data_IF_540172931749
#
_entry.id   IF_540172931749
#
_cell.length_a   1.000
_cell.length_b   1.000
_cell.length_c   1.000
_cell.angle_alpha   90.00
_cell.angle_beta   90.00
_cell.angle_gamma   90.00
#
_symmetry.space_group_name_H-M   'P 1'
#
loop_
_entity.id
_entity.type
_entity.pdbx_description
1 polymer ?
#
# COMPACT_ATOMS: atom_id res chain seq x y z
N UNK A 1 -6.47 -9.63 -15.93
CA UNK A 1 -7.10 -10.12 -14.46
C UNK A 1 -7.65 -9.03 -13.45
N UNK A 2 -8.49 -8.98 -12.97
CA UNK A 2 -9.35 -7.70 -12.15
C UNK A 2 -8.57 -6.50 -11.79
N UNK A 3 -7.18 -7.03 -10.55
CA UNK A 3 -5.88 -6.42 -10.33
C UNK A 3 -5.44 -5.29 -11.64
N UNK A 4 -4.91 -6.32 -12.38
CA UNK A 4 -4.30 -5.12 -13.75
C UNK A 4 -4.91 -4.20 -14.26
N UNK A 5 -6.19 -4.56 -14.57
CA UNK A 5 -7.54 -3.70 -15.00
C UNK A 5 -7.18 -2.17 -14.28
N UNK A 6 -7.67 -2.67 -13.00
CA UNK A 6 -8.23 -1.66 -12.17
C UNK A 6 -6.44 -0.58 -11.82
N UNK A 7 -5.50 -1.18 -11.51
CA UNK A 7 -4.56 -0.37 -11.37
C UNK A 7 -3.83 0.16 -13.15
N UNK A 8 -4.41 -0.52 -14.04
CA UNK A 8 -4.39 0.94 -15.46
C UNK A 8 -5.14 1.70 -15.65
N UNK A 9 -6.60 1.33 -14.89
CA UNK A 9 -7.77 2.53 -14.85
C UNK A 9 -7.56 3.67 -14.17
N UNK A 10 -7.08 3.42 -12.56
CA UNK A 10 -7.15 4.21 -11.60
C UNK A 10 -5.64 5.30 -12.02
N UNK A 11 -4.44 4.86 -12.63
CA UNK A 11 -3.53 5.91 -13.29
C UNK A 11 -3.80 6.85 -14.59
N UNK A 12 -4.56 6.05 -15.35
CA UNK A 12 -5.48 6.40 -16.73
C UNK A 12 -5.89 8.05 -16.25
N UNK A 13 -6.76 6.88 -15.15
CA UNK A 13 -8.11 8.63 -15.05
C UNK A 13 -7.56 9.55 -14.28
N UNK A 14 -6.72 9.14 -13.26
CA UNK A 14 -6.16 10.07 -12.69
C UNK A 14 -5.14 11.16 -13.38
N UNK A 15 -4.25 10.74 -14.50
CA UNK A 15 -3.09 11.54 -15.47
C UNK A 15 -4.94 11.70 -16.02
N UNK A 16 -5.69 11.74 -17.02
CA UNK A 16 -6.60 12.12 -17.72
C UNK A 16 -6.97 13.54 -16.47
N UNK A 17 -7.40 13.39 -15.45
CA UNK A 17 -8.59 14.17 -14.17
C UNK A 17 -7.67 15.29 -14.25
N UNK A 18 -6.14 14.84 -13.99
CA UNK A 18 -5.55 16.36 -13.53
C UNK A 18 -4.64 17.02 -14.27
N UNK A 19 -4.73 16.36 -15.67
CA UNK A 19 -3.19 16.66 -16.62
C UNK A 19 -1.77 15.95 -16.48
N UNK A 20 -1.77 15.22 -15.61
CA UNK A 20 -0.05 14.57 -14.71
C UNK A 20 -0.12 13.59 -13.66
N UNK A 21 0.77 13.45 -13.51
CA UNK A 21 1.19 12.29 -12.09
C UNK A 21 2.67 12.32 -11.52
N UNK A 22 2.84 12.79 -11.05
CA UNK A 22 4.02 12.89 -10.13
C UNK A 22 4.53 11.88 -8.60
N UNK A 23 3.46 11.80 -8.54
CA UNK A 23 3.77 10.52 -7.18
C UNK A 23 3.11 9.47 -7.05
N UNK A 24 2.84 8.55 -6.29
CA UNK A 24 2.27 7.08 -6.35
C UNK A 24 2.63 6.90 -4.42
N UNK A 25 1.74 6.58 -3.92
CA UNK A 25 1.81 6.06 -2.82
C UNK A 25 1.34 4.88 -2.98
N UNK A 26 1.68 3.84 -2.96
CA UNK A 26 0.95 2.71 -2.84
C UNK A 26 0.67 2.20 -1.53
N UNK A 27 -0.36 1.74 -0.58
CA UNK A 27 -0.90 1.73 0.44
C UNK A 27 -1.76 0.59 0.29
N UNK A 28 -1.06 -0.83 0.61
CA UNK A 28 -1.64 -2.26 0.62
C UNK A 28 -3.22 -2.34 0.75
N UNK A 29 -3.41 -1.56 1.34
CA UNK A 29 -5.10 -1.89 2.29
C UNK A 29 -6.17 -0.84 0.87
N UNK A 30 -5.84 0.52 0.40
CA UNK A 30 -6.72 0.91 -0.82
C UNK A 30 -5.44 1.97 -1.53
N UNK A 31 -5.58 1.80 -2.86
CA UNK A 31 -4.51 2.80 -3.73
C UNK A 31 -5.69 3.92 -3.78
N UNK A 32 -5.07 4.67 -3.01
CA UNK A 32 -5.21 6.13 -2.50
C UNK A 32 -4.33 6.35 -3.89
N UNK A 33 -4.76 6.92 -4.96
CA UNK A 33 -4.36 8.69 -5.85
C UNK A 33 -5.39 9.04 -4.95
N UNK A 34 -4.54 10.53 -5.27
CA UNK A 34 -5.59 12.10 -5.17
C UNK A 34 -6.64 12.32 -5.68
N UNK A 35 -7.73 11.42 -5.56
CA UNK A 35 -8.89 11.50 -6.61
C UNK A 35 -9.76 11.89 -5.68
N UNK A 36 -10.34 13.24 -6.05
CA UNK A 36 -12.20 13.72 -5.07
C UNK A 36 -12.97 12.51 -5.33
N UNK A 37 -13.55 11.83 -3.97
CA UNK A 37 -14.39 11.05 -4.13
C UNK A 37 -15.46 10.59 -5.41
N UNK A 38 -14.69 9.57 -5.72
CA UNK A 38 -15.38 9.13 -7.33
C UNK A 38 -15.89 8.25 -6.29
N UNK A 39 -17.10 7.88 -6.42
CA UNK A 39 -18.28 6.69 -5.59
C UNK A 39 -17.87 5.52 -6.69
N UNK A 40 -17.89 6.10 -8.51
CA UNK A 40 -17.85 4.97 -9.04
C UNK A 40 -16.23 3.88 -9.86
N UNK A 41 -15.53 4.59 -8.74
CA UNK A 41 -13.78 3.78 -8.73
C UNK A 41 -13.68 2.90 -7.77
N UNK A 42 -13.37 1.46 -8.80
CA UNK A 42 -13.17 0.39 -8.43
C UNK A 42 -11.90 0.26 -7.88
N UNK A 43 -11.76 1.06 -6.57
CA UNK A 43 -10.94 0.69 -5.02
C UNK A 43 -10.57 -0.64 -5.27
N UNK A 44 -8.95 -0.69 -5.25
CA UNK A 44 -8.40 -2.10 -5.08
C UNK A 44 -8.53 -2.37 -3.12
N UNK A 45 -9.19 -3.15 -2.61
CA UNK A 45 -9.50 -2.88 -1.38
C UNK A 45 -8.02 -4.59 -1.34
N UNK A 46 -7.14 -3.65 -0.10
CA UNK A 46 -6.64 -5.22 0.21
C UNK A 46 -6.79 -6.18 1.08
N UNK A 47 -6.18 -7.24 0.73
CA UNK A 47 -6.64 -8.52 0.91
C UNK A 47 -5.29 -8.93 1.71
N UNK A 48 -6.26 -9.36 3.12
CA UNK A 48 -5.96 -10.49 4.28
C UNK A 48 -6.93 -10.98 4.74
N UNK A 49 -6.98 -12.11 5.00
CA UNK A 49 -7.29 -13.28 6.39
C UNK A 49 -6.49 -12.95 7.47
N UNK A 50 -7.04 -12.89 8.41
CA UNK A 50 -6.50 -13.16 9.99
C UNK A 50 -6.30 -14.57 10.09
N UNK A 51 -5.23 -14.77 10.14
CA UNK A 51 -4.68 -16.28 10.62
C UNK A 51 -4.03 -16.46 11.91
N UNK A 52 -3.69 -17.87 12.80
CA UNK A 52 -2.92 -18.29 13.39
C UNK A 52 -1.58 -18.44 12.22
N UNK A 53 -0.41 -17.28 13.05
CA UNK A 53 0.85 -17.29 12.24
C UNK A 53 1.52 -18.98 11.99
N UNK A 54 1.19 -19.56 12.98
CA UNK A 54 2.09 -21.00 12.93
C UNK A 54 1.13 -21.72 11.83
N UNK A 55 0.21 -21.65 11.92
CA UNK A 55 -0.82 -22.67 11.53
C UNK A 55 -0.88 -22.57 9.90
N UNK A 56 -0.13 -23.90 9.14
CA UNK A 56 0.19 -23.68 7.84
C UNK A 56 -1.39 -24.20 7.19
N UNK A 57 -1.84 -24.88 7.93
CA UNK A 57 -3.79 -25.21 7.14
C UNK A 57 -4.13 -24.34 7.08
N UNK A 58 -4.15 -23.04 7.78
CA UNK A 58 -4.82 -22.04 7.78
C UNK A 58 -4.82 -21.29 6.57
N UNK A 59 -4.15 -21.19 5.61
CA UNK A 59 -4.15 -20.04 4.80
C UNK A 59 -3.96 -20.93 3.22
N UNK A 60 -5.23 -20.67 2.69
CA UNK A 60 -5.53 -21.58 1.50
C UNK A 60 -4.89 -20.79 0.25
N UNK A 61 -4.50 -22.06 -0.97
CA UNK A 61 -3.72 -21.33 -2.09
C UNK A 61 -4.24 -20.24 -2.63
N UNK A 62 -5.38 -20.05 -2.71
CA UNK A 62 -6.16 -18.81 -3.11
C UNK A 62 -5.84 -17.47 -1.92
N UNK A 63 -5.45 -17.69 -0.77
CA UNK A 63 -5.22 -16.27 0.01
C UNK A 63 -3.44 -16.35 -0.47
N UNK A 64 -2.86 -16.95 -0.93
CA UNK A 64 -1.72 -16.15 -1.17
C UNK A 64 -1.66 -15.98 -2.51
N UNK A 65 -2.19 -16.31 -3.36
CA UNK A 65 -2.45 -16.31 -4.90
C UNK A 65 -3.29 -14.62 -4.98
N UNK A 66 -4.06 -14.13 -3.77
CA UNK A 66 -5.25 -13.19 -3.84
C UNK A 66 -3.95 -12.04 -3.06
N UNK A 67 -3.34 -12.31 -1.74
CA UNK A 67 -2.32 -11.49 -1.23
C UNK A 67 -1.15 -11.51 -2.25
N UNK A 68 -0.80 -12.04 -3.61
CA UNK A 68 0.69 -11.46 -3.80
C UNK A 68 -0.15 -11.07 -5.11
N UNK A 69 -0.86 -11.30 -5.58
CA UNK A 69 -1.80 -10.04 -6.25
C UNK A 69 -1.77 -8.75 -6.31
N UNK A 70 -2.27 -8.46 -4.81
CA UNK A 70 -2.74 -7.14 -4.34
C UNK A 70 -1.24 -6.42 -3.76
N UNK A 71 -0.63 -7.26 -2.86
CA UNK A 71 0.43 -6.57 -2.52
C UNK A 71 1.94 -6.79 -3.23
N UNK A 72 2.03 -7.13 -3.86
CA UNK A 72 3.15 -7.28 -4.98
C UNK A 72 3.09 -7.21 -6.58
N UNK A 73 2.34 -7.86 -7.35
CA UNK A 73 1.78 -7.80 -8.80
C UNK A 73 1.43 -6.38 -9.03
N UNK A 74 0.43 -6.10 -8.21
CA UNK A 74 -0.32 -4.50 -8.70
C UNK A 74 0.76 -3.36 -8.49
N UNK A 75 1.73 -3.34 -7.49
CA UNK A 75 2.86 -2.42 -7.45
C UNK A 75 3.75 -2.57 -9.07
N UNK A 76 4.13 -3.51 -9.61
CA UNK A 76 4.77 -3.30 -10.51
C UNK A 76 4.10 -2.95 -11.73
N UNK A 77 2.44 -3.29 -11.32
CA UNK A 77 1.47 -2.76 -12.70
C UNK A 77 1.26 -1.28 -12.49
N UNK A 78 1.25 -0.45 -11.21
CA UNK A 78 1.04 0.81 -11.25
C UNK A 78 2.44 1.48 -11.67
N UNK A 79 3.88 1.07 -11.27
CA UNK A 79 4.86 1.39 -12.06
C UNK A 79 4.83 1.50 -13.40
N UNK A 80 4.51 0.23 -14.01
CA UNK A 80 4.59 0.04 -15.53
C UNK A 80 3.91 1.19 -16.09
N UNK A 81 2.82 1.33 -15.45
CA UNK A 81 1.56 2.24 -16.28
C UNK A 81 2.25 3.63 -16.44
N UNK A 82 2.80 4.24 -15.02
CA UNK A 82 2.78 5.64 -14.70
C UNK A 82 4.38 5.72 -14.96
N UNK A 83 4.88 4.68 -15.59
CA UNK A 83 6.48 5.21 -16.30
C UNK A 83 7.03 6.03 -16.96
N UNK A 84 5.75 6.15 -17.93
CA UNK A 84 5.69 7.09 -19.56
C UNK A 84 5.69 8.61 -18.63
N UNK A 85 4.58 8.90 -18.00
CA UNK A 85 4.21 10.16 -17.61
C UNK A 85 5.69 10.73 -16.54
N UNK A 86 5.72 9.54 -15.57
CA UNK A 86 7.20 9.75 -14.65
C UNK A 86 8.55 10.20 -16.04
N UNK A 87 8.75 9.59 -16.55
CA UNK A 87 9.63 9.56 -17.42
C UNK A 87 9.51 11.09 -18.69
N UNK A 88 8.74 11.80 -19.05
CA UNK A 88 8.38 12.97 -19.58
C UNK A 88 8.18 13.89 -18.14
N UNK A 89 7.66 13.67 -17.07
CA UNK A 89 8.46 14.93 -16.06
C UNK A 89 9.69 15.74 -16.17
N UNK A 90 9.95 16.46 -15.84
CA UNK A 90 11.22 17.30 -15.70
C UNK A 90 11.70 16.65 -14.31
N UNK A 91 11.20 16.71 -13.31
CA UNK A 91 11.65 16.01 -11.91
C UNK A 91 11.69 14.53 -11.72
N UNK A 92 11.04 14.00 -12.83
CA UNK A 92 10.57 12.33 -12.82
C UNK A 92 9.30 12.06 -11.69
N UNK A 93 10.07 10.80 -11.77
CA UNK A 93 8.58 10.31 -10.42
C UNK A 93 8.82 9.95 -9.09
N UNK A 94 7.98 10.28 -8.38
CA UNK A 94 7.86 9.16 -6.71
C UNK A 94 7.05 8.27 -6.72
N UNK A 95 7.72 7.02 -6.02
CA UNK A 95 6.94 5.85 -6.09
C UNK A 95 7.54 5.24 -4.10
N UNK A 96 6.45 5.26 -3.42
CA UNK A 96 6.26 4.52 -2.15
C UNK A 96 5.23 3.41 -2.03
N UNK A 97 6.09 2.74 -1.81
CA UNK A 97 5.43 1.28 -1.47
C UNK A 97 5.04 1.29 0.43
N UNK A 98 3.69 1.03 0.55
CA UNK A 98 3.88 0.62 1.88
C UNK A 98 3.90 -0.87 2.39
N UNK A 99 5.17 -1.09 3.17
CA UNK A 99 4.99 -2.11 3.20
C UNK A 99 4.43 -2.39 4.65
N UNK A 100 5.57 -3.64 5.76
CA UNK A 100 5.21 -3.69 6.81
C UNK A 100 6.44 -3.91 7.82
N UNK A 101 6.40 -3.81 9.20
CA UNK A 101 7.60 -4.33 9.65
C UNK A 101 7.60 -5.82 9.88
N UNK A 102 6.44 -6.54 9.30
CA UNK A 102 6.10 -7.87 8.94
C UNK A 102 7.52 -8.29 8.01
N UNK A 103 7.37 -7.15 6.75
CA UNK A 103 8.83 -7.69 5.83
C UNK A 103 9.72 -7.72 6.29
N UNK A 104 10.25 -7.70 7.55
CA UNK A 104 11.39 -7.57 7.98
C UNK A 104 11.83 -8.23 9.49
N UNK A 105 10.21 -9.02 9.81
CA UNK A 105 10.40 -9.93 10.70
C UNK A 105 9.24 -11.43 10.33
N UNK A 106 9.65 -12.33 11.19
CA UNK A 106 8.55 -13.57 11.00
C UNK A 106 7.32 -13.32 11.92
N UNK A 107 6.60 -12.54 11.21
CA UNK A 107 4.71 -12.00 12.33
C UNK A 107 4.31 -11.53 11.13
N UNK A 108 3.06 -10.92 11.58
CA UNK A 108 2.43 -10.28 11.26
C UNK A 108 0.72 -10.98 11.27
N UNK A 109 0.23 -10.44 9.94
CA UNK A 109 -1.71 -10.99 10.44
C UNK A 109 -1.58 -12.28 9.56
N UNK A 110 -0.58 -12.67 9.00
CA UNK A 110 -0.80 -14.58 8.30
C UNK A 110 0.80 -14.29 7.57
N UNK A 111 0.76 -15.70 7.29
CA UNK A 111 2.05 -16.10 6.68
C UNK A 111 1.94 -15.25 5.43
N UNK A 112 1.42 -15.74 4.27
CA UNK A 112 0.93 -14.97 2.91
C UNK A 112 0.89 -13.37 3.40
N UNK A 113 0.81 -12.62 4.05
CA UNK A 113 0.81 -10.94 4.60
C UNK A 113 2.43 -10.87 4.45
N UNK A 114 2.90 -11.43 5.46
CA UNK A 114 4.38 -11.10 5.91
C UNK A 114 5.43 -11.88 5.04
N UNK A 115 5.45 -12.59 3.92
CA UNK A 115 5.86 -13.02 2.87
C UNK A 115 5.84 -12.05 1.88
N UNK A 116 4.57 -11.40 1.14
CA UNK A 116 4.65 -10.30 0.16
C UNK A 116 5.04 -8.87 0.80
N UNK A 117 4.96 -8.93 1.89
CA UNK A 117 5.67 -7.36 2.91
C UNK A 117 7.16 -7.66 2.44
N UNK A 118 7.49 -8.77 2.76
CA UNK A 118 9.33 -9.01 2.44
C UNK A 118 9.25 -8.78 0.64
N UNK A 119 8.58 -9.66 0.14
CA UNK A 119 8.84 -9.35 -1.32
C UNK A 119 8.84 -8.02 -2.07
N UNK A 120 7.91 -6.98 -1.22
CA UNK A 120 7.13 -5.40 -1.29
C UNK A 120 8.83 -5.18 -1.35
N UNK A 121 9.86 -5.21 -0.50
CA UNK A 121 11.19 -4.80 0.09
C UNK A 121 11.91 -5.36 -0.50
N UNK A 122 11.71 -5.75 -1.52
CA UNK A 122 12.75 -6.57 -2.93
C UNK A 122 12.36 -5.53 -4.03
N UNK A 123 11.39 -5.90 -4.29
CA UNK A 123 10.69 -5.14 -5.51
C UNK A 123 10.82 -3.86 -5.74
N UNK A 124 11.17 -2.86 -3.92
CA UNK A 124 11.34 -2.05 -4.25
C UNK A 124 12.75 -1.58 -4.48
N UNK A 125 13.45 -2.28 -4.16
CA UNK A 125 14.95 -2.50 -4.47
C UNK A 125 15.23 -2.87 -5.73
N UNK A 126 14.69 -3.42 -6.63
CA UNK A 126 14.78 -3.70 -8.49
C UNK A 126 14.33 -2.80 -8.52
N UNK A 127 13.20 -1.91 -8.75
CA UNK A 127 12.35 -0.57 -9.46
C UNK A 127 13.38 0.54 -8.94
N UNK A 128 14.15 0.28 -7.49
CA UNK A 128 14.99 1.57 -7.82
C UNK A 128 16.16 1.27 -8.72
N UNK A 129 16.67 0.47 -8.82
CA UNK A 129 17.76 -0.06 -9.49
C UNK A 129 18.15 -0.18 -10.91
N UNK A 130 16.47 -0.12 -11.76
CA UNK A 130 16.28 -0.47 -12.88
C UNK A 130 15.30 0.94 -13.27
N UNK A 131 15.24 1.68 -12.36
CA UNK A 131 13.94 3.26 -12.52
C UNK A 131 14.68 3.50 -12.07
N UNK A 132 15.53 4.00 -11.15
CA UNK A 132 16.37 5.24 -10.69
C UNK A 132 16.66 6.61 -11.31
N UNK A 133 17.12 6.11 -12.70
CA UNK A 133 17.36 7.44 -13.26
C UNK A 133 16.08 8.15 -13.43
N UNK A 134 14.91 8.00 -13.29
CA UNK A 134 13.54 9.41 -13.30
C UNK A 134 12.90 9.25 -12.49
N UNK A 135 12.72 7.31 -11.25
CA UNK A 135 11.86 7.63 -10.44
C UNK A 135 12.63 6.80 -9.32
N UNK A 136 11.80 8.28 -8.31
CA UNK A 136 12.86 7.76 -6.87
C UNK A 136 11.58 6.78 -6.25
N UNK A 137 12.40 5.45 -5.53
CA UNK A 137 11.16 4.16 -5.14
C UNK A 137 11.81 4.18 -4.09
N UNK A 138 11.37 3.78 -3.13
CA UNK A 138 11.24 4.04 -1.62
C UNK A 138 10.13 3.19 -0.84
N UNK A 139 10.27 2.56 0.39
CA UNK A 139 9.39 1.81 1.24
C UNK A 139 9.19 2.36 2.55
N UNK A 140 7.82 2.14 3.41
CA UNK A 140 7.61 2.48 4.42
C UNK A 140 7.22 1.42 5.42
N UNK A 141 7.65 1.02 6.44
CA UNK A 141 7.00 0.14 7.12
C UNK A 141 6.81 0.23 8.77
N UNK A 142 5.43 0.50 8.65
CA UNK A 142 4.56 0.43 9.52
C UNK A 142 4.86 -0.22 10.74
N UNK A 143 4.85 0.17 11.82
CA UNK A 143 4.12 -1.10 13.17
C UNK A 143 2.76 -1.37 13.71
N UNK A 144 2.60 -1.79 14.52
CA UNK A 144 0.87 -1.49 14.92
C UNK A 144 0.31 -0.25 15.27
N UNK A 145 -0.45 -0.33 13.67
CA UNK A 145 -1.36 1.39 14.19
C UNK A 145 -2.45 0.56 14.35
N UNK A 146 -3.40 1.33 15.39
CA UNK A 146 -4.84 1.31 15.74
C UNK A 146 -6.22 1.91 15.13
N UNK A 147 -5.83 1.14 13.36
CA UNK A 147 -6.80 1.66 12.88
C UNK A 147 -8.29 0.68 12.85
N UNK A 148 -8.63 0.60 11.84
CA UNK A 148 -9.88 -0.58 11.59
C UNK A 148 -8.75 -1.66 11.30
N UNK A 149 -8.08 -1.92 11.33
CA UNK A 149 -7.36 -3.30 10.49
C UNK A 149 -6.46 -3.43 11.34
N UNK A 150 -5.71 -2.34 12.24
CA UNK A 150 -4.86 -2.73 14.11
C UNK A 150 -6.08 -3.38 14.88
N UNK A 151 -7.16 -3.23 14.71
CA UNK A 151 -8.33 -3.30 15.73
C UNK A 151 -8.71 -4.89 15.41
N UNK A 152 -8.49 -5.38 15.21
CA UNK A 152 -8.47 -7.14 14.41
C UNK A 152 -7.29 -8.08 15.14
N UNK A 153 -6.61 -7.36 16.06
CA UNK A 153 -5.71 -8.12 16.31
C UNK A 153 -6.30 -8.12 17.95
N UNK A 154 -6.25 -9.27 18.49
CA UNK A 154 -7.14 -9.97 20.38
C UNK A 154 -6.33 -8.49 21.29
N UNK A 155 -6.56 -7.87 22.12
CA UNK A 155 -6.15 -7.04 22.89
C UNK A 155 -5.08 -7.75 23.74
N UNK A 156 -4.58 -8.78 23.93
CA UNK A 156 -3.54 -9.36 24.47
C UNK A 156 -2.61 -9.22 23.22
N UNK A 157 -2.44 -9.59 22.22
CA UNK A 157 -1.68 -9.08 20.78
C UNK A 157 -1.51 -7.54 20.40
N UNK A 158 -2.28 -6.94 20.99
CA UNK A 158 -1.95 -5.60 21.04
C UNK A 158 -1.23 -4.84 22.14
N UNK A 159 -1.39 -5.49 23.51
CA UNK A 159 -0.61 -4.96 24.45
C UNK A 159 1.10 -5.78 24.61
N UNK A 160 1.62 -7.06 23.59
CA UNK A 160 2.44 -7.62 23.40
C UNK A 160 3.06 -6.76 22.16
N UNK A 161 2.22 -6.53 21.28
CA UNK A 161 2.93 -5.22 20.04
C UNK A 161 3.45 -4.23 21.07
N UNK A 162 3.16 -3.27 21.91
CA UNK A 162 2.61 -2.37 22.05
C UNK A 162 3.97 -2.58 23.30
N UNK A 163 4.32 -3.53 23.94
CA UNK A 163 5.34 -3.63 24.61
C UNK A 163 6.37 -3.70 24.23
N UNK A 164 6.60 -4.47 23.21
CA UNK A 164 7.94 -4.58 22.28
C UNK A 164 8.05 -3.93 20.92
N UNK A 165 7.00 -2.35 21.14
CA UNK A 165 7.66 -1.68 20.45
C UNK A 165 8.78 -0.24 21.61
N UNK A 166 9.96 -0.04 21.14
CA UNK A 166 11.05 0.97 21.92
C UNK A 166 9.79 2.35 22.55
N UNK A 167 9.10 2.82 21.78
CA UNK A 167 8.18 3.99 22.37
C UNK A 167 7.05 3.31 23.33
N UNK A 168 6.93 2.36 23.31
CA UNK A 168 5.87 1.89 24.99
C UNK A 168 4.34 2.49 24.38
N UNK A 169 4.61 2.03 23.01
CA UNK A 169 3.08 3.23 22.85
C UNK A 169 2.50 2.58 21.32
N UNK A 170 1.40 2.29 21.14
CA UNK A 170 0.70 1.84 19.85
C UNK A 170 0.04 3.40 19.14
N UNK A 171 0.00 3.55 18.00
CA UNK A 171 -0.51 5.11 17.30
C UNK A 171 -2.05 4.75 16.95
N UNK A 172 -2.85 5.49 17.63
CA UNK A 172 -4.30 5.33 17.81
C UNK A 172 -4.70 6.55 16.91
N UNK A 173 -5.10 6.58 15.31
CA UNK A 173 -5.68 7.37 14.51
C UNK A 173 -7.10 7.87 15.46
N UNK A 174 -6.81 9.45 16.00
CA UNK A 174 -8.62 9.87 16.10
C UNK A 174 -9.34 9.51 14.97
N UNK A 175 -10.66 9.16 14.94
CA UNK A 175 -11.67 9.50 14.04
C UNK A 175 -11.31 10.43 13.01
N UNK A 176 -10.89 9.78 11.67
CA UNK A 176 -10.44 10.57 10.54
C UNK A 176 -11.54 11.73 10.58
N UNK A 177 -11.68 12.70 10.76
CA UNK A 177 -12.51 13.65 10.24
C UNK A 177 -11.98 14.11 8.73
N UNK A 178 -13.43 13.65 7.90
CA UNK A 178 -13.13 13.31 6.36
C UNK A 178 -11.81 14.46 6.19
N UNK A 179 -11.11 14.25 5.38
CA UNK A 179 -9.77 15.37 4.59
C UNK A 179 -11.14 16.09 4.19
N UNK A 180 -11.16 17.57 4.69
CA UNK A 180 -11.80 18.48 3.82
C UNK A 180 -11.10 18.78 2.67
N UNK A 181 -11.64 18.30 1.13
CA UNK A 181 -10.74 18.34 0.23
C UNK A 181 -10.88 19.86 -0.07
N UNK A 182 -9.56 20.47 0.05
CA UNK A 182 -8.95 21.97 -0.16
C UNK A 182 -10.05 22.30 -1.76
N UNK A 183 -10.82 23.08 -1.51
CA UNK A 183 -11.73 23.88 -2.19
C UNK A 183 -10.66 24.51 -2.89
N UNK A 184 -10.26 24.01 -4.05
CA UNK A 184 -8.88 25.01 -4.69
C UNK A 184 -9.68 26.06 -5.86
N UNK A 185 -11.01 25.91 -5.45
CA UNK A 185 -11.72 27.08 -6.27
C UNK A 185 -11.53 28.42 -5.80
N UNK A 186 -11.00 28.82 -4.67
CA UNK A 186 -10.92 30.28 -4.02
C UNK A 186 -9.09 30.50 -3.89
N UNK A 187 -8.28 30.49 -5.03
CA UNK A 187 -7.43 30.83 -5.62
C UNK A 187 -6.97 31.84 -6.75
N UNK A 188 -8.65 32.74 -6.71
CA UNK A 188 -9.04 33.76 -7.88
C UNK A 188 -9.27 34.84 -6.56
#
# INVERSE_FOLDING_TARGET
MAVEKNCISVVEETIKGFGGLDIIISNAVSILIHINHNPNSNNLQGYTRFSTFSDLDAPTADDWQKCYAVNVVAQSILMRTALPTFEANAEGGVFIITSSIAGVIAGGSCMPYSVTKAAQLHLMKCLAATQGPKVRVNAILPGLLLTEWGNKYGEESIKDLEEKAFLKRVVSTPALTPCRTADFRRLE
#
